data_IF_999405850136
#
_entry.id   IF_999405850136
#
_cell.length_a   1.000
_cell.length_b   1.000
_cell.length_c   1.000
_cell.angle_alpha   90.00
_cell.angle_beta   90.00
_cell.angle_gamma   90.00
#
_symmetry.space_group_name_H-M   'P 1'
#
loop_
_entity.id
_entity.type
_entity.pdbx_description
1 polymer ?
#
# COMPACT_ATOMS: atom_id res chain seq x y z
N UNK A 1 12.68 -11.90 6.37
CA UNK A 1 12.87 -11.91 4.84
C UNK A 1 12.23 -12.62 4.03
N UNK A 2 11.51 -11.72 3.45
CA UNK A 2 10.20 -12.75 2.51
C UNK A 2 10.67 -13.89 1.72
N UNK A 3 9.66 -15.03 1.73
CA UNK A 3 10.02 -15.98 1.08
C UNK A 3 9.85 -16.23 -0.91
N UNK A 4 9.02 -15.16 -0.94
CA UNK A 4 8.74 -15.40 -2.38
C UNK A 4 7.48 -16.29 -2.33
N UNK A 5 6.93 -16.95 -1.42
CA UNK A 5 5.93 -17.60 -1.08
C UNK A 5 5.06 -16.93 -0.59
N UNK A 6 3.56 -16.88 -1.58
CA UNK A 6 2.52 -16.17 -1.50
C UNK A 6 1.57 -16.19 -0.58
N UNK A 7 1.33 -17.17 0.12
CA UNK A 7 1.05 -17.20 1.51
C UNK A 7 1.85 -17.04 2.44
N UNK A 8 3.10 -17.97 2.93
CA UNK A 8 4.12 -17.33 3.82
C UNK A 8 4.61 -16.16 3.98
N UNK A 9 4.68 -15.34 2.97
CA UNK A 9 4.97 -13.66 2.92
C UNK A 9 4.09 -13.31 3.74
N UNK A 10 2.66 -13.91 3.54
CA UNK A 10 1.19 -13.23 4.04
C UNK A 10 1.47 -12.85 5.26
N UNK A 11 1.73 -14.38 6.11
CA UNK A 11 1.99 -14.40 7.04
C UNK A 11 3.16 -13.67 7.67
N UNK A 12 4.13 -13.51 7.12
CA UNK A 12 5.68 -13.03 7.32
C UNK A 12 5.02 -11.46 7.38
N UNK A 13 4.27 -10.84 6.54
CA UNK A 13 3.85 -9.46 7.03
C UNK A 13 3.25 -9.33 8.26
N UNK A 14 2.57 -10.41 8.39
CA UNK A 14 1.42 -9.79 9.82
C UNK A 14 2.58 -10.30 11.25
N UNK A 15 3.41 -11.18 11.06
CA UNK A 15 4.14 -11.19 11.84
C UNK A 15 5.53 -10.20 12.17
N UNK A 16 5.71 -9.45 11.31
CA UNK A 16 6.36 -7.95 10.78
C UNK A 16 5.66 -7.25 11.68
N UNK A 17 4.38 -6.87 11.73
CA UNK A 17 3.56 -5.79 12.32
C UNK A 17 3.44 -5.98 13.52
N UNK A 18 3.26 -7.36 14.28
CA UNK A 18 3.69 -7.38 15.43
C UNK A 18 4.80 -6.94 16.16
N UNK A 19 5.49 -7.93 15.86
CA UNK A 19 6.80 -7.68 15.98
C UNK A 19 7.61 -6.84 15.91
N UNK A 20 7.86 -5.94 14.70
CA UNK A 20 8.75 -5.09 14.42
C UNK A 20 8.35 -3.88 15.14
N UNK A 21 9.71 -3.29 15.30
CA UNK A 21 8.90 -1.91 15.42
C UNK A 21 9.31 -0.82 14.20
N UNK A 22 10.04 -1.09 13.00
CA UNK A 22 10.21 -0.49 11.45
C UNK A 22 10.06 -1.90 10.58
N UNK A 23 9.62 -1.08 9.49
CA UNK A 23 8.47 -1.71 8.27
C UNK A 23 8.02 -0.49 7.44
N UNK A 24 8.32 -0.93 6.05
CA UNK A 24 7.65 -0.33 5.34
C UNK A 24 7.08 -1.46 4.08
N UNK A 25 5.83 -1.47 3.46
CA UNK A 25 5.55 -2.35 2.45
C UNK A 25 4.76 -1.38 1.19
N UNK A 26 5.14 -1.07 0.64
CA UNK A 26 5.48 -0.41 -0.64
C UNK A 26 4.68 -1.61 -1.72
N UNK A 27 3.66 -1.33 -2.65
CA UNK A 27 2.89 -2.21 -3.33
C UNK A 27 2.67 -1.39 -5.02
N UNK A 28 3.34 -2.39 -5.80
CA UNK A 28 3.39 -1.43 -7.40
C UNK A 28 2.67 -2.17 -8.39
N UNK A 29 1.73 -2.46 -8.32
CA UNK A 29 0.79 -3.40 -9.49
C UNK A 29 0.58 -2.47 -11.02
N UNK A 30 -0.35 -2.69 -11.89
CA UNK A 30 -0.49 -2.17 -12.48
C UNK A 30 -0.58 -0.91 -13.08
N UNK A 31 -1.33 -0.06 -12.29
CA UNK A 31 -1.89 1.27 -11.62
C UNK A 31 -0.29 2.14 -11.57
N UNK A 32 0.45 1.85 -10.88
CA UNK A 32 2.03 2.45 -10.84
C UNK A 32 2.61 2.07 -11.54
N UNK A 33 3.14 0.94 -12.20
CA UNK A 33 3.72 0.34 -13.38
C UNK A 33 3.34 1.66 -14.81
N UNK A 34 2.12 1.71 -14.85
CA UNK A 34 1.41 2.43 -15.88
C UNK A 34 2.26 3.92 -15.92
N UNK A 35 2.01 4.48 -14.33
CA UNK A 35 2.43 5.56 -14.21
C UNK A 35 4.38 6.27 -14.30
N UNK A 36 5.10 4.90 -14.15
CA UNK A 36 6.25 4.49 -13.85
C UNK A 36 6.30 4.73 -15.72
N UNK A 37 5.84 3.88 -16.44
CA UNK A 37 6.22 3.62 -17.77
C UNK A 37 6.06 5.37 -18.35
N UNK A 38 4.85 6.33 -17.46
CA UNK A 38 4.34 7.62 -18.26
C UNK A 38 3.48 7.45 -19.38
N UNK A 39 2.42 6.60 -19.11
CA UNK A 39 1.24 6.12 -19.66
C UNK A 39 0.25 6.77 -18.98
N UNK A 40 -1.00 7.43 -19.75
CA UNK A 40 -2.36 7.89 -19.08
C UNK A 40 -2.71 6.62 -18.72
N UNK A 41 -3.07 7.51 -17.43
CA UNK A 41 -3.96 5.85 -17.09
C UNK A 41 -5.18 6.67 -15.65
N UNK A 42 -6.26 5.84 -15.95
CA UNK A 42 -7.33 6.65 -14.79
C UNK A 42 -8.02 5.14 -13.63
N UNK A 43 -8.57 5.15 -13.00
CA UNK A 43 -9.67 4.30 -12.63
C UNK A 43 -10.98 4.57 -11.88
N UNK A 44 -11.03 3.86 -11.69
CA UNK A 44 -12.88 4.42 -11.12
C UNK A 44 -12.74 4.49 -9.77
N UNK A 45 -11.45 5.01 -8.94
CA UNK A 45 -11.46 5.14 -7.82
C UNK A 45 -11.35 6.74 -8.06
N UNK A 46 -11.38 7.26 -9.43
CA UNK A 46 -11.60 8.98 -9.44
C UNK A 46 -10.16 9.58 -9.51
N UNK A 47 -8.94 8.33 -9.24
CA UNK A 47 -7.72 9.32 -10.22
C UNK A 47 -7.13 9.45 -11.62
N UNK A 48 -6.70 10.02 -11.86
CA UNK A 48 -6.43 10.68 -12.89
C UNK A 48 -4.21 10.95 -13.41
N UNK A 49 -3.73 10.09 -13.66
CA UNK A 49 -2.56 10.22 -14.50
C UNK A 49 -2.53 10.69 -15.84
N UNK A 50 -1.95 11.75 -16.19
CA UNK A 50 -1.88 11.97 -17.48
C UNK A 50 -0.49 12.24 -18.31
N UNK A 51 0.19 11.34 -19.29
CA UNK A 51 1.39 11.77 -19.85
C UNK A 51 1.65 12.79 -19.94
N UNK A 52 3.03 13.16 -19.66
CA UNK A 52 3.52 14.65 -19.87
C UNK A 52 2.82 15.60 -19.06
N UNK A 53 2.08 15.30 -18.13
CA UNK A 53 1.65 16.41 -17.25
C UNK A 53 1.73 16.38 -15.78
N UNK A 54 1.40 14.96 -14.82
CA UNK A 54 2.26 14.65 -13.87
C UNK A 54 3.44 13.92 -13.69
N UNK A 55 4.48 14.96 -14.13
CA UNK A 55 6.01 14.33 -13.96
C UNK A 55 6.52 14.42 -12.47
N UNK A 56 5.93 15.32 -12.06
CA UNK A 56 6.33 15.42 -10.12
C UNK A 56 6.06 14.40 -9.76
N UNK A 57 4.91 13.77 -9.97
CA UNK A 57 3.99 12.73 -9.32
C UNK A 57 4.76 11.35 -9.38
N UNK A 58 5.18 11.57 -11.03
CA UNK A 58 5.32 10.54 -11.32
C UNK A 58 7.58 10.19 -10.53
N UNK A 59 7.85 10.98 -10.78
CA UNK A 59 9.27 11.41 -10.73
C UNK A 59 9.70 11.09 -8.88
N UNK A 60 8.66 11.39 -8.17
CA UNK A 60 8.34 10.82 -6.73
C UNK A 60 8.21 9.51 -6.62
N UNK A 61 6.99 9.32 -7.60
CA UNK A 61 6.96 7.51 -7.12
C UNK A 61 7.76 6.43 -7.77
N UNK A 62 8.95 6.96 -8.71
CA UNK A 62 9.87 6.85 -8.99
C UNK A 62 10.82 6.52 -8.00
N UNK A 63 10.94 7.76 -7.07
CA UNK A 63 12.28 7.93 -6.09
C UNK A 63 11.81 6.66 -4.92
N UNK A 64 10.49 6.55 -4.54
CA UNK A 64 9.67 5.59 -3.56
C UNK A 64 10.47 4.18 -3.96
N UNK A 65 10.29 4.07 -5.35
CA UNK A 65 10.83 2.48 -5.88
C UNK A 65 12.12 2.17 -5.73
N UNK A 66 13.31 3.30 -5.35
CA UNK A 66 14.57 3.16 -5.52
C UNK A 66 14.79 3.34 -4.16
N UNK A 67 14.14 3.12 -3.30
CA UNK A 67 14.96 2.63 -1.44
C UNK A 67 15.27 1.38 -1.59
N UNK A 68 16.52 1.60 -0.97
CA UNK A 68 17.55 0.38 -0.50
C UNK A 68 17.69 -0.25 0.87
N UNK A 69 16.71 0.54 1.52
CA UNK A 69 16.73 0.30 3.13
C UNK A 69 16.13 -0.89 3.60
N UNK A 70 16.76 -2.11 4.23
CA UNK A 70 16.86 -3.35 4.97
C UNK A 70 15.32 -4.26 5.05
N UNK A 71 14.13 -3.00 5.54
CA UNK A 71 13.23 -2.84 6.49
C UNK A 71 12.05 -2.00 5.54
N UNK A 72 12.64 -1.78 4.27
CA UNK A 72 11.52 -1.24 3.10
C UNK A 72 11.61 -2.02 1.95
N UNK A 73 10.10 -2.81 2.01
CA UNK A 73 9.91 -4.39 1.26
C UNK A 73 8.75 -3.60 0.19
N UNK A 74 9.52 -4.18 -1.15
CA UNK A 74 8.37 -3.95 -2.03
C UNK A 74 7.53 -5.32 -2.79
N UNK A 75 5.49 -4.71 -2.48
CA UNK A 75 5.19 -5.93 -3.51
C UNK A 75 5.08 -5.68 -4.69
N UNK A 76 5.61 -6.20 -5.69
CA UNK A 76 5.49 -5.89 -7.31
C UNK A 76 4.40 -6.82 -7.77
N UNK A 77 4.21 -7.00 -9.38
CA UNK A 77 3.37 -7.82 -9.85
C UNK A 77 4.15 -9.48 -9.93
N UNK A 78 3.04 -10.45 -9.94
CA UNK A 78 3.67 -11.68 -10.05
C UNK A 78 3.70 -12.23 -11.62
N UNK A 79 4.46 -12.79 -11.88
CA UNK A 79 4.39 -13.53 -13.51
C UNK A 79 3.08 -13.81 -13.77
N UNK A 80 2.42 -14.87 -12.80
CA UNK A 80 1.45 -15.36 -12.97
C UNK A 80 -0.04 -14.34 -13.51
N UNK A 81 0.01 -13.15 -13.08
CA UNK A 81 -0.94 -11.86 -13.07
C UNK A 81 -0.91 -10.86 -14.01
N UNK A 82 0.59 -10.70 -14.17
CA UNK A 82 1.22 -9.47 -14.98
C UNK A 82 2.53 -9.91 -15.47
N UNK A 83 2.79 -10.43 -15.96
CA UNK A 83 4.28 -10.74 -16.40
C UNK A 83 4.62 -9.56 -16.83
N UNK A 84 4.80 -8.97 -17.79
CA UNK A 84 5.04 -7.45 -18.51
C UNK A 84 5.34 -6.20 -17.24
N UNK A 85 4.63 -6.55 -16.44
CA UNK A 85 5.28 -5.62 -15.47
C UNK A 85 5.90 -6.17 -14.22
N UNK A 86 5.59 -7.23 -13.96
CA UNK A 86 6.56 -8.29 -13.29
C UNK A 86 8.23 -7.33 -14.00
N UNK A 87 8.54 -8.46 -15.06
CA UNK A 87 9.76 -7.67 -15.76
C UNK A 87 10.06 -6.54 -15.66
N UNK A 88 9.62 -5.48 -16.00
CA UNK A 88 9.50 -4.11 -15.82
C UNK A 88 9.95 -3.70 -14.25
N UNK A 89 9.34 -3.86 -13.54
CA UNK A 89 9.54 -3.21 -12.07
C UNK A 89 11.17 -3.90 -11.45
N UNK A 90 11.29 -5.46 -12.26
CA UNK A 90 12.64 -5.52 -11.95
C UNK A 90 13.69 -5.22 -12.33
N UNK A 91 13.35 -4.44 -14.03
CA UNK A 91 14.59 -4.08 -13.93
C UNK A 91 14.47 -2.94 -13.54
N UNK A 92 14.55 -1.86 -12.60
CA UNK A 92 14.17 -0.87 -12.32
C UNK A 92 14.44 -0.90 -10.84
N UNK A 93 14.17 -1.82 -9.60
CA UNK A 93 14.58 -1.87 -8.56
C UNK A 93 15.68 -2.20 -7.90
N UNK A 94 15.94 -1.75 -7.03
CA UNK A 94 17.67 -1.77 -6.53
C UNK A 94 17.82 -2.69 -5.09
N UNK A 95 16.51 -2.81 -4.54
CA UNK A 95 16.82 -3.88 -3.31
C UNK A 95 16.85 -5.35 -3.82
N UNK A 96 17.64 -6.07 -2.94
CA UNK A 96 17.31 -7.80 -3.04
C UNK A 96 16.32 -8.21 -3.04
N UNK A 97 16.03 -9.29 -3.53
CA UNK A 97 15.07 -10.41 -3.65
C UNK A 97 14.13 -10.43 -2.10
N UNK A 98 15.28 -10.36 -1.50
CA UNK A 98 14.65 -11.21 0.55
C UNK A 98 13.88 -9.74 0.37
N UNK A 99 13.77 -8.49 -0.02
CA UNK A 99 12.83 -7.31 0.46
C UNK A 99 11.83 -7.07 -0.65
N UNK A 100 11.72 -8.06 -1.81
CA UNK A 100 10.50 -8.43 -2.67
C UNK A 100 9.44 -9.36 -2.31
N UNK A 101 8.08 -9.13 -2.48
CA UNK A 101 6.80 -9.62 -2.36
C UNK A 101 6.09 -9.42 -3.36
N UNK A 102 4.50 -10.05 -3.76
CA UNK A 102 3.47 -9.86 -4.32
C UNK A 102 3.01 -8.73 -4.41
N UNK A 103 2.57 -7.70 -4.96
CA UNK A 103 1.40 -6.79 -5.03
C UNK A 103 0.22 -7.56 -4.55
N UNK A 104 0.12 -8.31 -4.99
CA UNK A 104 -1.33 -9.20 -4.21
C UNK A 104 -1.29 -10.04 -3.21
N UNK A 105 -0.46 -9.51 -2.58
CA UNK A 105 0.05 -9.88 -0.77
C UNK A 105 -1.57 -10.22 -0.16
N UNK A 106 -2.46 -9.07 -0.19
CA UNK A 106 -3.35 -9.15 0.27
C UNK A 106 -4.78 -9.52 -0.25
N UNK A 107 -4.76 -9.31 -1.26
CA UNK A 107 -5.89 -10.22 -1.97
C UNK A 107 -5.34 -11.27 -3.17
N UNK A 108 -6.76 -11.57 -4.21
CA UNK A 108 -6.45 -12.92 -4.00
C UNK A 108 -7.15 -14.12 -3.23
N UNK A 109 -6.05 -15.29 -3.74
CA UNK A 109 -6.19 -16.68 -2.84
C UNK A 109 -5.70 -15.83 -1.07
N UNK A 110 -5.25 -14.79 -1.08
CA UNK A 110 -4.68 -14.45 0.58
C UNK A 110 -6.24 -13.29 1.13
N UNK A 111 -6.97 -13.26 0.12
CA UNK A 111 -8.04 -12.52 0.98
C UNK A 111 -9.10 -12.92 1.58
N UNK A 112 -9.06 -14.08 2.09
CA UNK A 112 -9.81 -14.76 2.92
C UNK A 112 -8.93 -15.05 4.39
N UNK A 113 -7.49 -14.85 4.29
CA UNK A 113 -6.52 -15.05 5.13
C UNK A 113 -6.46 -13.31 5.85
N UNK A 114 -6.55 -12.34 4.51
CA UNK A 114 -6.54 -10.72 5.13
C UNK A 114 -8.26 -10.92 5.80
N UNK A 115 -9.12 -11.16 5.75
CA UNK A 115 -9.82 -10.87 6.35
C UNK A 115 -10.42 -11.74 7.85
N UNK A 116 -10.23 -12.73 7.91
CA UNK A 116 -9.82 -13.46 9.48
C UNK A 116 -9.05 -13.14 9.90
N UNK A 117 -7.21 -12.63 10.16
CA UNK A 117 -6.75 -12.32 10.65
C UNK A 117 -6.11 -11.14 10.89
N UNK A 118 -5.82 -10.35 9.46
CA UNK A 118 -5.52 -9.28 9.54
C UNK A 118 -5.85 -8.12 10.37
N UNK A 119 -7.21 -8.15 10.36
CA UNK A 119 -7.60 -7.00 11.58
C UNK A 119 -7.49 -7.43 12.93
N UNK A 120 -7.11 -9.03 13.37
CA UNK A 120 -7.17 -9.44 14.26
C UNK A 120 -6.10 -9.01 15.27
N UNK A 121 -4.82 -9.25 14.08
CA UNK A 121 -3.14 -8.89 14.39
C UNK A 121 -2.99 -7.12 14.52
N UNK A 122 -3.47 -6.55 13.96
CA UNK A 122 -3.86 -5.07 14.47
C UNK A 122 -4.29 -4.59 15.51
N UNK A 123 -5.03 -4.99 16.01
CA UNK A 123 -6.07 -5.11 17.49
C UNK A 123 -4.82 -5.91 18.70
N UNK A 124 -4.31 -6.85 18.06
CA UNK A 124 -3.83 -8.04 19.09
C UNK A 124 -2.42 -6.83 19.26
N UNK A 125 -1.25 -6.16 17.98
CA UNK A 125 -0.42 -5.67 18.01
C UNK A 125 -0.34 -4.62 19.18
N UNK A 126 -1.62 -3.65 19.91
CA UNK A 126 -1.37 -2.71 20.65
C UNK A 126 -0.97 -1.51 19.94
N UNK A 127 -0.83 -1.83 19.13
CA UNK A 127 0.02 -0.09 18.74
C UNK A 127 -0.62 0.78 18.22
N UNK A 128 -0.62 2.40 17.73
CA UNK A 128 -1.47 2.92 17.24
C UNK A 128 -1.60 2.54 16.15
N UNK A 129 -3.26 3.08 15.82
CA UNK A 129 -3.37 2.39 14.08
C UNK A 129 -4.14 3.78 13.31
N UNK A 130 -3.03 4.12 12.64
CA UNK A 130 -3.61 5.67 11.88
C UNK A 130 -3.74 5.11 10.39
N UNK A 131 -4.56 5.80 9.82
CA UNK A 131 -5.10 5.02 8.37
C UNK A 131 -5.02 6.58 7.68
N UNK A 132 -4.40 6.15 6.31
CA UNK A 132 -4.65 6.79 5.21
C UNK A 132 -5.00 6.62 3.87
N UNK A 133 -6.39 7.18 3.70
CA UNK A 133 -7.67 6.84 3.36
C UNK A 133 -8.07 7.70 2.36
N UNK A 134 -9.41 7.26 1.16
CA UNK A 134 -10.32 8.72 0.52
C UNK A 134 -11.10 9.35 1.60
N UNK A 135 -11.26 10.67 1.83
CA UNK A 135 -11.89 11.46 2.70
C UNK A 135 -13.21 11.12 2.75
N UNK A 136 -13.96 10.29 1.66
CA UNK A 136 -15.44 10.01 2.51
C UNK A 136 -15.66 8.24 3.12
N UNK A 137 -14.17 7.88 3.43
CA UNK A 137 -14.23 7.01 4.28
C UNK A 137 -15.14 7.18 5.72
N UNK A 138 -15.82 6.26 6.22
CA UNK A 138 -16.56 5.89 7.19
C UNK A 138 -15.47 5.41 8.53
N UNK A 139 -14.84 5.80 9.33
CA UNK A 139 -13.74 4.94 10.10
C UNK A 139 -14.77 4.43 11.65
N UNK A 140 -16.10 4.34 11.53
CA UNK A 140 -16.71 4.29 12.57
C UNK A 140 -16.55 2.55 12.29
N UNK A 141 -16.79 1.95 11.19
CA UNK A 141 -17.12 0.30 11.22
C UNK A 141 -16.24 -0.44 11.27
N UNK A 142 -15.08 0.53 11.02
CA UNK A 142 -13.35 -0.09 11.60
C UNK A 142 -13.41 0.14 12.56
N UNK A 143 -13.33 1.14 13.41
CA UNK A 143 -13.39 1.47 14.67
C UNK A 143 -13.69 0.32 15.71
N UNK A 144 -14.71 -0.01 15.23
CA UNK A 144 -15.41 -1.60 15.91
C UNK A 144 -14.35 -2.63 16.40
N UNK A 145 -13.76 -2.88 15.23
CA UNK A 145 -12.80 -3.90 14.97
C UNK A 145 -11.69 -3.53 15.31
N UNK A 146 -10.56 -2.62 15.22
CA UNK A 146 -9.31 -2.24 14.94
C UNK A 146 -9.30 -0.43 15.71
N UNK A 147 -8.95 0.11 16.73
CA UNK A 147 -8.70 1.34 17.66
C UNK A 147 -7.94 1.99 16.56
N UNK A 148 -8.86 2.77 15.58
CA UNK A 148 -8.13 3.85 14.92
C UNK A 148 -8.02 4.99 15.53
N UNK A 149 -6.58 5.52 15.89
CA UNK A 149 -6.12 6.63 16.41
C UNK A 149 -6.07 7.82 15.94
N UNK A 150 -6.02 7.69 14.42
CA UNK A 150 -6.05 8.94 13.76
C UNK A 150 -6.14 8.97 11.93
N UNK A 151 -6.89 9.55 11.48
CA UNK A 151 -7.23 9.78 9.93
C UNK A 151 -6.65 10.96 9.35
N UNK A 152 -5.88 10.28 8.19
CA UNK A 152 -5.17 11.27 7.22
C UNK A 152 -6.26 11.15 5.86
N UNK A 153 -7.06 12.17 5.78
CA UNK A 153 -8.14 12.20 4.64
C UNK A 153 -7.30 12.38 3.31
N UNK A 154 -7.55 11.66 2.10
CA UNK A 154 -6.95 11.53 0.78
C UNK A 154 -8.16 12.00 -0.10
N UNK A 155 -8.45 13.12 -0.92
CA UNK A 155 -8.91 13.79 -2.26
C UNK A 155 -8.78 12.76 -2.80
N UNK A 156 -10.41 12.54 -3.96
CA UNK A 156 -10.63 11.72 -4.61
C UNK A 156 -9.32 11.60 -5.86
N UNK A 157 -8.60 12.68 -6.68
CA UNK A 157 -7.68 12.78 -7.62
C UNK A 157 -6.57 13.13 -6.74
N UNK A 158 -5.81 12.24 -6.25
CA UNK A 158 -5.01 11.83 -5.83
C UNK A 158 -3.29 12.49 -6.56
N UNK A 159 -3.78 12.17 -7.43
CA UNK A 159 -2.24 12.65 -8.47
C UNK A 159 -2.40 14.54 -8.47
N UNK A 160 -3.58 14.60 -8.96
CA UNK A 160 -3.60 16.10 -8.80
C UNK A 160 -3.18 16.77 -8.02
N UNK A 161 -3.81 16.47 -6.61
CA UNK A 161 -3.69 17.29 -5.30
C UNK A 161 -2.06 17.17 -4.63
N UNK A 162 -1.28 15.70 -5.05
CA UNK A 162 -0.06 16.04 -5.00
C UNK A 162 0.62 16.72 -5.64
N UNK A 163 0.58 16.74 -7.05
CA UNK A 163 1.24 18.18 -8.33
C UNK A 163 1.11 19.24 -7.42
N UNK A 164 -0.34 19.66 -6.99
CA UNK A 164 -0.38 20.84 -6.85
C UNK A 164 -0.11 21.57 -5.19
N UNK A 165 0.02 20.88 -4.09
CA UNK A 165 -0.15 20.71 -2.99
C UNK A 165 1.32 20.17 -2.13
N UNK A 166 1.90 19.77 -3.03
CA UNK A 166 3.48 18.83 -2.35
C UNK A 166 3.92 19.12 -1.03
N UNK A 167 4.28 20.62 -1.22
CA UNK A 167 5.59 20.65 -0.10
C UNK A 167 4.43 20.92 0.99
N UNK A 168 2.88 21.49 0.87
CA UNK A 168 2.14 21.75 2.43
C UNK A 168 2.09 20.02 2.61
N UNK A 169 1.30 19.02 1.64
CA UNK A 169 1.46 17.16 1.92
C UNK A 169 2.96 17.11 2.62
N UNK A 170 3.76 17.08 2.64
CA UNK A 170 5.13 16.93 3.12
C UNK A 170 5.34 17.21 4.39
N UNK A 171 4.94 18.78 4.64
CA UNK A 171 5.03 19.22 6.01
C UNK A 171 4.05 18.51 6.83
N UNK A 172 2.73 17.95 6.09
CA UNK A 172 1.27 17.39 7.09
C UNK A 172 2.13 15.36 7.38
N UNK A 173 2.90 14.97 6.53
CA UNK A 173 3.42 13.75 6.64
C UNK A 173 4.68 13.79 7.78
N UNK A 174 5.48 15.18 7.84
CA UNK A 174 6.33 15.16 8.69
C UNK A 174 5.91 15.12 9.87
N UNK A 175 4.89 15.82 10.25
CA UNK A 175 4.22 16.30 11.39
C UNK A 175 3.88 14.84 11.62
N UNK A 176 3.10 14.10 11.21
CA UNK A 176 2.34 12.88 11.09
C UNK A 176 3.08 12.04 11.87
N UNK A 177 4.68 11.50 10.45
CA UNK A 177 5.47 10.98 10.82
C UNK A 177 6.22 10.68 12.52
N UNK A 178 6.65 12.13 12.49
CA UNK A 178 7.40 12.17 14.11
C UNK A 178 6.13 12.39 15.28
N UNK A 179 4.90 12.35 14.72
CA UNK A 179 3.92 12.32 16.22
C UNK A 179 3.96 11.34 16.70
N UNK A 180 4.97 9.85 15.80
CA UNK A 180 4.34 8.52 16.08
C UNK A 180 5.71 8.02 16.85
N UNK A 181 5.35 6.92 17.44
CA UNK A 181 6.66 5.79 17.53
C UNK A 181 5.95 4.43 17.57
N UNK A 182 6.65 3.74 16.72
CA UNK A 182 5.95 2.24 16.70
C UNK A 182 4.66 1.86 16.51
N UNK A 183 3.37 3.09 15.83
CA UNK A 183 2.40 3.49 15.36
C UNK A 183 2.05 1.98 13.99
N UNK A 184 1.39 1.99 13.92
CA UNK A 184 1.05 0.99 12.37
C UNK A 184 0.19 2.28 11.44
N UNK A 185 1.10 2.54 10.27
CA UNK A 185 0.04 3.33 8.95
C UNK A 185 -0.46 2.42 8.20
N UNK A 186 -1.84 2.71 7.80
CA UNK A 186 -2.49 2.00 6.69
C UNK A 186 -2.56 2.92 5.36
N UNK A 187 -2.54 2.31 4.30
CA UNK A 187 -2.55 3.44 3.27
C UNK A 187 -3.38 3.15 2.39
N UNK A 188 -4.71 3.23 1.45
CA UNK A 188 -5.09 2.78 0.61
C UNK A 188 -5.89 4.62 -0.11
N UNK A 189 -4.65 5.09 -0.45
CA UNK A 189 -4.47 5.73 -1.56
C UNK A 189 -4.15 5.85 -2.94
N UNK A 190 -4.19 4.60 -3.55
CA UNK A 190 -4.16 4.43 -5.17
C UNK A 190 -2.53 4.49 -5.13
N UNK A 191 -2.29 5.18 -6.42
CA UNK A 191 -0.61 5.30 -6.63
C UNK A 191 0.15 5.76 -6.02
N UNK A 192 -0.69 7.75 -4.71
CA UNK A 192 0.07 7.80 -3.91
C UNK A 192 0.28 7.33 -2.80
N UNK A 193 -0.09 5.75 -2.36
CA UNK A 193 -0.11 5.62 -1.46
C UNK A 193 1.91 4.90 -1.09
N UNK A 194 2.24 5.07 -1.95
CA UNK A 194 3.89 4.63 -2.17
C UNK A 194 4.77 5.81 -2.47
N UNK A 195 4.01 7.21 -2.53
CA UNK A 195 4.97 8.40 -2.77
C UNK A 195 5.28 8.93 -0.77
N UNK A 196 3.47 8.35 -0.21
CA UNK A 196 3.21 8.79 1.09
C UNK A 196 4.05 7.94 2.16
N UNK A 197 4.44 6.77 2.10
CA UNK A 197 5.06 5.18 2.50
C UNK A 197 6.44 6.18 2.56
N UNK A 198 7.06 6.50 1.53
CA UNK A 198 8.44 6.48 1.00
C UNK A 198 8.50 8.10 1.89
N UNK A 199 8.52 8.92 1.75
CA UNK A 199 8.30 10.35 2.75
C UNK A 199 8.26 10.18 3.98
N UNK A 200 7.08 9.52 4.34
CA UNK A 200 7.16 9.03 5.81
C UNK A 200 8.19 8.49 6.28
N UNK A 201 8.86 7.43 6.04
CA UNK A 201 9.74 6.74 5.81
C UNK A 201 10.68 7.27 5.97
N UNK A 202 11.20 8.54 5.32
CA UNK A 202 12.29 9.45 5.18
C UNK A 202 12.40 9.89 6.57
N UNK A 203 11.06 10.49 7.11
CA UNK A 203 11.38 11.06 8.67
C UNK A 203 11.44 10.38 9.55
N UNK A 204 10.44 9.10 9.66
CA UNK A 204 11.06 8.67 10.74
C UNK A 204 10.51 6.59 10.69
N UNK A 205 11.56 6.41 10.45
CA UNK A 205 11.63 4.63 10.28
C UNK A 205 11.19 3.92 11.33
N UNK A 206 10.64 4.24 12.67
CA UNK A 206 10.60 4.03 13.74
C UNK A 206 8.87 3.67 14.01
N UNK A 207 8.27 3.40 12.88
CA UNK A 207 6.88 3.15 12.45
C UNK A 207 6.63 2.04 11.67
N UNK A 208 5.13 1.15 11.44
CA UNK A 208 5.25 0.55 10.37
C UNK A 208 4.57 0.92 9.48
N UNK A 209 4.49 1.08 8.21
CA UNK A 209 4.25 1.82 6.73
C UNK A 209 3.67 0.43 6.19
N UNK A 210 1.97 0.58 5.64
CA UNK A 210 1.39 -0.66 4.92
C UNK A 210 0.76 -0.04 4.43
N UNK A 211 0.84 -0.50 2.60
CA UNK A 211 0.04 -0.03 1.94
C UNK A 211 -1.02 -1.76 2.02
N UNK A 212 -2.04 -1.65 2.43
CA UNK A 212 -3.04 -2.14 2.21
C UNK A 212 -4.45 -2.09 0.96
N UNK A 213 -4.36 -1.15 -0.15
CA UNK A 213 -4.98 -0.74 -1.29
C UNK A 213 -6.42 -0.88 -0.79
N UNK A 214 -7.31 -1.43 -1.93
CA UNK A 214 -8.63 -1.82 -1.22
C UNK A 214 -9.23 -2.94 -0.64
N UNK A 215 -8.65 -3.26 0.20
CA UNK A 215 -9.22 -4.30 1.12
C UNK A 215 -9.68 -4.31 2.21
N UNK A 216 -9.36 -2.53 2.59
CA UNK A 216 -10.34 -2.41 3.66
C UNK A 216 -11.84 -1.39 3.30
N UNK A 217 -11.99 -1.52 1.59
CA UNK A 217 -12.90 -0.91 0.77
C UNK A 217 -14.74 -1.51 1.67
N UNK A 218 -14.61 -2.85 2.06
CA UNK A 218 -16.05 -3.29 2.43
C UNK A 218 -16.24 -2.62 3.68
N UNK A 219 -15.34 -1.74 4.72
CA UNK A 219 -15.32 -1.47 6.06
C UNK A 219 -15.63 -0.12 5.69
N UNK A 220 -14.74 0.30 4.91
CA UNK A 220 -14.39 1.97 5.17
C UNK A 220 -15.48 3.15 3.88
N UNK A 221 -15.85 1.61 2.93
CA UNK A 221 -17.18 2.19 2.17
C UNK A 221 -17.99 1.55 2.01
N UNK A 222 -18.48 0.47 2.63
CA UNK A 222 -19.62 -0.88 2.60
C UNK A 222 -19.86 -1.09 1.33
N UNK A 223 -18.87 -1.00 0.78
CA UNK A 223 -18.98 -1.74 -1.02
C UNK A 223 -17.69 -2.69 -1.17
N UNK A 224 -18.22 -3.52 -1.95
CA UNK A 224 -17.23 -4.35 -2.38
C UNK A 224 -17.09 -3.47 -4.05
N UNK A 225 -15.49 -2.84 -3.81
CA UNK A 225 -15.18 -2.06 -4.78
C UNK A 225 -14.38 -3.24 -5.66
N UNK A 226 -13.89 -4.18 -5.16
CA UNK A 226 -13.15 -5.41 -6.31
C UNK A 226 -13.64 -6.50 -6.11
N UNK A 227 -13.14 -7.18 -7.63
CA UNK A 227 -13.41 -8.59 -7.56
C UNK A 227 -13.26 -9.89 -6.62
N UNK A 228 -12.12 -9.57 -5.91
CA UNK A 228 -11.66 -10.57 -5.06
C UNK A 228 -12.83 -10.48 -3.68
N UNK A 229 -13.36 -9.29 -3.47
CA UNK A 229 -14.27 -8.93 -2.71
C UNK A 229 -15.49 -10.13 -2.56
N UNK A 230 -15.53 -10.71 -3.42
CA UNK A 230 -16.44 -11.89 -3.82
C UNK A 230 -15.69 -13.16 -3.61
N UNK A 231 -15.74 -13.67 -2.78
CA UNK A 231 -15.23 -14.97 -2.45
C UNK A 231 -15.14 -16.09 -3.35
N UNK A 232 -16.53 -16.30 -3.97
CA UNK A 232 -16.36 -17.22 -4.85
C UNK A 232 -15.80 -16.73 -6.23
N UNK A 233 -15.19 -15.75 -6.57
CA UNK A 233 -14.67 -15.29 -7.99
C UNK A 233 -13.19 -16.25 -7.93
N UNK A 234 -12.72 -16.04 -9.28
CA UNK A 234 -11.72 -17.03 -10.10
C UNK A 234 -10.29 -15.86 -9.38
N UNK A 235 -10.72 -14.69 -8.91
CA UNK A 235 -9.23 -13.52 -8.95
C UNK A 235 -8.97 -14.40 -7.69
N UNK A 236 -10.28 -14.59 -6.50
CA UNK A 236 -10.40 -15.05 -4.75
C UNK A 236 -9.44 -16.14 -4.66
N UNK A 237 -9.61 -17.22 -5.97
CA UNK A 237 -8.87 -18.52 -5.87
C UNK A 237 -7.33 -18.67 -6.26
N UNK A 238 -7.27 -17.60 -6.97
CA UNK A 238 -5.53 -17.31 -7.97
C UNK A 238 -4.61 -17.53 -6.74
N UNK A 239 -3.74 -18.55 -6.79
CA UNK A 239 -2.38 -18.04 -6.29
C UNK A 239 -1.50 -17.80 -7.23
N UNK A 240 -0.70 -16.47 -6.11
CA UNK A 240 -0.09 -15.79 -7.01
C UNK A 240 2.02 -16.76 -7.09
N UNK A 241 2.64 -16.73 -8.19
CA UNK A 241 4.10 -16.92 -8.30
C UNK A 241 4.40 -16.46 -9.07
N UNK A 242 5.73 -16.51 -8.56
CA UNK A 242 6.74 -15.64 -9.17
C UNK A 242 7.15 -16.20 -10.90
#
# INVERSE_FOLDING_TARGET
MMKQEFKEDFFEVLRMIVESDSMALSRYADGEANVLKNNTIGNKDGWLYKQDKNLVFRADLRKALLCTDPNYFYGISCTCCDKPNHDYLLSIIRTGRENLTFSNIFVNANFPLFQEHFLKTLAASKKDIVVCTGKKAKMRDLNERVPVKDFIPIPGNCVVWWEKNREYIRGLLDLKASQYTNAVFLFAAGPLSEILIHEMWQVNPKNIYVDIGSTLDPFLFRRNSRVYHRGDSEFAKRYCSW
#
